data_IF_846088346876
#
_entry.id   IF_846088346876
#
_cell.length_a   1.000
_cell.length_b   1.000
_cell.length_c   1.000
_cell.angle_alpha   90.00
_cell.angle_beta   90.00
_cell.angle_gamma   90.00
#
_symmetry.space_group_name_H-M   'P 1'
#
loop_
_entity.id
_entity.type
_entity.pdbx_description
1 polymer ?
#
# COMPACT_ATOMS: atom_id res chain seq x y z
N UNK A 1 -5.79 1.94 -14.90
CA UNK A 1 -6.96 0.49 -14.36
C UNK A 1 -8.04 1.11 -14.78
N UNK A 2 -9.57 -0.13 -14.78
CA UNK A 2 -10.30 0.73 -14.23
C UNK A 2 -11.20 1.50 -12.98
N UNK A 3 -11.43 1.74 -12.38
CA UNK A 3 -12.47 2.31 -11.49
C UNK A 3 -12.84 0.98 -10.72
N UNK A 4 -12.97 0.41 -9.38
CA UNK A 4 -13.62 -0.70 -8.88
C UNK A 4 -12.97 -1.49 -8.55
N UNK A 5 -11.87 -2.33 -9.21
CA UNK A 5 -10.89 -3.34 -9.46
C UNK A 5 -9.95 -3.68 -8.42
N UNK A 6 -10.06 -4.58 -7.65
CA UNK A 6 -8.68 -4.59 -6.63
C UNK A 6 -7.13 -4.70 -7.55
N UNK A 7 -6.45 -3.39 -6.77
CA UNK A 7 -5.33 -3.45 -8.03
C UNK A 7 -3.83 -4.70 -6.99
N UNK A 8 -4.28 -4.46 -5.96
CA UNK A 8 -3.58 -5.74 -5.01
C UNK A 8 -4.28 -6.12 -3.57
N UNK A 9 -3.76 -7.34 -4.08
CA UNK A 9 -4.73 -8.30 -2.45
C UNK A 9 -2.88 -9.17 -1.91
N UNK A 10 -3.46 -8.50 -0.73
CA UNK A 10 -2.30 -9.10 0.25
C UNK A 10 -2.65 -9.60 1.54
N UNK A 11 -1.89 -10.57 1.96
CA UNK A 11 -2.50 -11.68 2.91
C UNK A 11 -0.61 -11.49 3.69
N UNK A 12 -0.50 -10.82 4.55
CA UNK A 12 0.51 -11.26 4.97
C UNK A 12 0.38 -12.28 6.80
N UNK A 13 1.21 -12.67 7.69
CA UNK A 13 1.18 -13.78 8.48
C UNK A 13 2.23 -13.10 9.24
N UNK A 14 2.08 -12.59 10.56
CA UNK A 14 3.05 -11.78 11.52
C UNK A 14 3.60 -12.76 12.21
N UNK A 15 4.88 -12.26 13.09
CA UNK A 15 5.51 -12.73 14.14
C UNK A 15 4.69 -13.57 14.95
N UNK A 16 4.03 -12.83 15.89
CA UNK A 16 3.05 -12.88 16.72
C UNK A 16 1.87 -13.77 16.15
N UNK A 17 1.97 -14.53 15.30
CA UNK A 17 0.63 -15.35 14.79
C UNK A 17 -0.20 -14.82 14.32
N UNK A 18 -0.49 -13.39 14.30
CA UNK A 18 -1.78 -12.60 13.68
C UNK A 18 -1.72 -12.60 12.04
N UNK A 19 -2.61 -12.61 11.68
CA UNK A 19 -3.28 -13.18 9.94
C UNK A 19 -3.47 -11.54 9.79
N UNK A 20 -3.19 -10.68 8.31
CA UNK A 20 -3.89 -10.20 7.86
C UNK A 20 -4.33 -9.88 6.31
N UNK A 21 -5.56 -9.65 6.14
CA UNK A 21 -5.98 -9.92 4.50
C UNK A 21 -6.41 -8.20 3.82
N UNK A 22 -5.76 -7.91 2.89
CA UNK A 22 -5.95 -6.43 2.27
C UNK A 22 -6.09 -6.60 1.37
N UNK A 23 -7.40 -6.05 0.42
CA UNK A 23 -7.23 -5.32 -0.86
C UNK A 23 -7.34 -4.33 -0.94
N UNK A 24 -6.47 -3.62 -1.72
CA UNK A 24 -6.05 -2.21 -2.01
C UNK A 24 -6.39 -2.11 -3.51
N UNK A 25 -7.38 -0.91 -3.86
CA UNK A 25 -7.84 -0.37 -4.43
C UNK A 25 -6.95 0.29 -5.57
N UNK A 26 -6.60 0.83 -6.46
CA UNK A 26 -5.99 1.41 -7.50
C UNK A 26 -5.62 3.21 -6.59
N UNK A 27 -4.56 3.51 -6.83
CA UNK A 27 -5.06 5.13 -5.72
C UNK A 27 -4.57 5.38 -4.77
N UNK A 28 -4.58 3.63 -3.76
CA UNK A 28 -4.50 3.66 -2.28
C UNK A 28 -2.75 3.64 -2.18
N UNK A 29 -2.49 4.49 -0.85
CA UNK A 29 -1.52 4.70 -0.56
C UNK A 29 -1.36 4.08 1.28
N UNK A 30 -1.09 3.00 1.82
CA UNK A 30 -1.18 2.71 3.20
C UNK A 30 0.35 2.26 3.67
N UNK A 31 0.30 2.47 5.02
CA UNK A 31 1.59 2.08 5.65
C UNK A 31 1.20 1.22 6.66
N UNK A 32 1.34 -0.59 6.83
CA UNK A 32 1.11 -1.15 7.98
C UNK A 32 2.33 -1.27 9.14
N UNK A 33 2.29 -0.59 10.57
CA UNK A 33 3.65 -0.90 11.37
C UNK A 33 3.70 -2.33 11.36
N UNK A 34 5.03 -2.90 11.23
CA UNK A 34 5.53 -3.88 10.81
C UNK A 34 6.89 -4.26 11.32
N UNK A 35 6.72 -5.51 12.55
CA UNK A 35 8.42 -5.59 13.26
C UNK A 35 9.71 -5.65 12.25
N UNK A 36 10.66 -5.50 12.27
CA UNK A 36 11.89 -5.67 11.55
C UNK A 36 12.04 -7.12 11.69
N UNK A 37 11.47 -8.45 11.45
CA UNK A 37 11.43 -9.33 11.79
C UNK A 37 10.85 -9.86 10.44
N UNK A 38 10.77 -11.43 9.98
CA UNK A 38 9.97 -12.09 8.71
C UNK A 38 8.50 -12.03 8.92
N UNK A 39 8.27 -11.62 8.17
CA UNK A 39 6.76 -11.56 7.78
C UNK A 39 6.48 -12.41 6.80
N UNK A 40 5.74 -13.63 6.86
CA UNK A 40 5.04 -14.20 5.27
C UNK A 40 3.96 -13.41 4.70
N UNK A 41 4.56 -13.27 3.51
CA UNK A 41 3.45 -12.68 2.86
C UNK A 41 2.90 -13.04 1.06
N UNK A 42 1.81 -13.64 1.28
CA UNK A 42 1.35 -13.25 -0.03
C UNK A 42 0.44 -12.76 -1.25
N UNK A 43 1.30 -11.70 -2.22
CA UNK A 43 1.02 -10.54 -2.78
C UNK A 43 -0.16 -10.99 -4.08
N UNK A 44 -0.83 -10.61 -4.52
CA UNK A 44 -1.84 -11.51 -5.54
C UNK A 44 -2.01 -9.98 -6.01
N UNK A 45 -0.82 -9.52 -7.60
CA UNK A 45 -1.37 -8.04 -7.96
C UNK A 45 -2.39 -8.53 -9.36
N UNK A 46 -2.96 -7.15 -9.86
CA UNK A 46 -3.97 -7.73 -10.97
C UNK A 46 -2.77 -7.43 -11.73
N UNK A 47 -3.72 -8.08 -13.30
CA UNK A 47 -3.01 -8.25 -14.57
C UNK A 47 -2.06 -7.33 -14.78
N UNK A 48 -2.04 -5.92 -14.74
CA UNK A 48 -1.45 -4.73 -15.26
C UNK A 48 -0.30 -4.19 -13.97
N UNK A 49 -0.02 -5.03 -13.06
CA UNK A 49 0.57 -4.74 -11.48
C UNK A 49 1.58 -5.38 -11.88
N UNK A 50 2.70 -4.99 -12.07
CA UNK A 50 4.17 -5.80 -11.79
C UNK A 50 4.81 -5.80 -10.20
N UNK A 51 5.17 -6.86 -9.21
CA UNK A 51 5.36 -6.70 -8.19
C UNK A 51 7.00 -7.16 -8.43
N UNK A 52 7.74 -7.47 -9.58
CA UNK A 52 9.26 -8.18 -9.92
C UNK A 52 9.31 -8.93 -10.44
N UNK A 53 8.12 -9.47 -10.94
CA UNK A 53 8.38 -11.06 -11.30
C UNK A 53 7.43 -10.94 -12.83
N UNK A 54 6.80 -9.55 -13.14
CA UNK A 54 6.14 -9.41 -14.61
C UNK A 54 4.60 -9.67 -14.18
N UNK A 55 3.76 -8.80 -14.85
CA UNK A 55 2.48 -8.15 -14.47
C UNK A 55 1.31 -9.57 -14.02
N UNK A 56 0.63 -9.27 -12.72
CA UNK A 56 -0.07 -10.37 -12.43
C UNK A 56 0.36 -11.23 -12.13
N UNK A 57 1.68 -11.25 -11.83
CA UNK A 57 2.38 -12.82 -11.15
C UNK A 57 2.38 -13.17 -9.52
N UNK A 58 1.67 -13.25 -9.02
CA UNK A 58 1.23 -13.73 -7.45
C UNK A 58 2.44 -13.99 -7.20
N UNK A 59 3.05 -13.34 -5.92
CA UNK A 59 4.35 -13.60 -5.22
C UNK A 59 4.26 -13.74 -3.48
N UNK A 60 4.84 -15.25 -3.38
CA UNK A 60 5.26 -15.58 -1.64
C UNK A 60 6.53 -15.41 -1.67
N UNK A 61 6.32 -14.47 -0.77
CA UNK A 61 7.91 -13.69 0.14
C UNK A 61 8.26 -13.51 1.29
N UNK A 62 9.22 -13.57 1.98
CA UNK A 62 9.36 -12.73 3.24
C UNK A 62 9.22 -11.36 3.41
N UNK A 63 8.31 -10.59 4.03
CA UNK A 63 8.58 -9.10 3.88
C UNK A 63 9.28 -8.77 5.16
N UNK A 64 10.02 -7.90 5.41
CA UNK A 64 10.70 -7.29 6.83
C UNK A 64 10.11 -5.83 7.13
N UNK A 65 9.71 -5.30 7.86
CA UNK A 65 8.92 -3.81 8.63
C UNK A 65 10.31 -3.04 8.40
N UNK A 66 10.13 -2.11 7.67
CA UNK A 66 11.45 -0.60 7.81
C UNK A 66 11.12 0.30 9.43
N UNK A 67 11.76 1.44 8.84
CA UNK A 67 11.63 1.67 9.85
C UNK A 67 10.07 2.74 10.39
N UNK A 68 9.56 2.45 9.29
CA UNK A 68 8.01 3.02 9.37
C UNK A 68 7.01 1.63 8.95
N UNK A 69 7.53 0.45 8.94
CA UNK A 69 6.65 -0.53 8.50
C UNK A 69 7.20 -0.87 7.32
N UNK A 70 5.67 -1.35 6.70
CA UNK A 70 5.66 -1.83 5.38
C UNK A 70 4.61 -0.97 4.58
N UNK A 71 5.35 -0.35 3.60
CA UNK A 71 4.20 0.57 2.37
C UNK A 71 3.44 -0.60 1.15
N UNK A 72 2.72 -0.31 1.30
CA UNK A 72 1.86 -0.57 -0.20
C UNK A 72 1.63 0.71 -0.84
N UNK A 73 1.47 0.80 -1.91
CA UNK A 73 1.86 1.65 -3.02
C UNK A 73 0.88 1.57 -4.25
N UNK A 74 -0.30 1.84 -4.31
CA UNK A 74 -1.42 1.22 -5.65
C UNK A 74 -1.33 2.68 -6.46
N UNK A 75 -0.88 3.17 -6.26
CA UNK A 75 -1.10 5.24 -6.93
C UNK A 75 -0.53 5.17 -8.63
N UNK A 76 0.07 4.36 -9.07
CA UNK A 76 0.81 3.71 -10.32
C UNK A 76 1.49 5.17 -10.66
N UNK A 77 2.08 4.65 -11.63
CA UNK A 77 3.63 5.04 -11.82
C UNK A 77 3.90 6.43 -13.22
N UNK A 78 3.44 5.92 -14.13
CA UNK A 78 3.44 5.83 -15.39
C UNK A 78 1.80 6.12 -16.37
N UNK A 79 1.06 7.30 -16.72
CA UNK A 79 1.08 8.18 -16.44
C UNK A 79 1.27 7.65 -14.50
N UNK A 80 1.63 8.95 -13.66
CA UNK A 80 1.10 8.92 -12.10
C UNK A 80 -0.75 10.18 -12.69
N UNK A 81 -1.52 9.29 -12.34
CA UNK A 81 -2.83 10.42 -12.32
C UNK A 81 -3.63 10.96 -10.95
N UNK A 82 -3.15 12.18 -10.68
CA UNK A 82 -4.23 13.09 -9.81
C UNK A 82 -5.07 12.76 -9.85
N UNK A 83 -6.17 13.32 -9.33
CA UNK A 83 -7.94 13.24 -9.26
C UNK A 83 -7.59 14.84 -10.26
N UNK A 84 -8.84 14.90 -10.98
CA UNK A 84 -8.76 16.50 -11.99
C UNK A 84 -9.29 17.49 -10.88
N UNK A 85 -10.11 16.87 -10.41
CA UNK A 85 -11.41 17.65 -9.49
C UNK A 85 -10.60 18.29 -8.23
N UNK A 86 -10.20 19.78 -7.80
CA UNK A 86 -9.40 19.74 -7.22
C UNK A 86 -9.98 19.47 -5.89
N UNK A 87 -10.96 19.42 -5.66
CA UNK A 87 -11.26 18.57 -3.83
C UNK A 87 -11.38 17.59 -3.94
N UNK A 88 -10.71 16.76 -5.06
CA UNK A 88 -10.70 15.14 -5.01
C UNK A 88 -9.09 15.04 -4.80
N UNK A 89 -8.39 15.85 -5.37
CA UNK A 89 -7.14 16.07 -5.36
C UNK A 89 -6.78 16.64 -3.97
N UNK A 90 -6.51 17.57 -3.45
CA UNK A 90 -6.77 17.55 -2.23
C UNK A 90 -7.12 16.51 -1.03
N UNK A 91 -8.49 16.31 -1.31
CA UNK A 91 -9.10 14.68 -0.08
C UNK A 91 -7.32 13.84 -0.75
N UNK A 92 -7.45 13.59 -1.51
CA UNK A 92 -5.76 12.36 -2.00
C UNK A 92 -4.94 12.77 -1.53
N UNK A 93 -4.50 13.99 -1.69
CA UNK A 93 -2.70 14.16 -1.25
C UNK A 93 -2.83 14.83 0.56
N UNK A 94 -4.03 14.96 1.09
CA UNK A 94 -3.60 15.06 2.88
C UNK A 94 -4.14 13.31 3.33
N UNK A 95 -5.67 12.31 2.37
CA UNK A 95 -4.83 10.93 3.01
C UNK A 95 -3.42 10.48 2.97
N UNK A 96 -2.79 10.28 1.52
CA UNK A 96 -1.39 10.14 1.39
C UNK A 96 -0.29 10.86 2.13
N UNK A 97 -0.56 11.69 2.56
CA UNK A 97 0.35 12.38 3.82
C UNK A 97 0.17 11.84 5.12
N UNK A 98 -0.98 11.92 5.53
CA UNK A 98 -1.69 11.02 6.33
C UNK A 98 -1.03 9.61 6.62
N UNK A 99 -1.19 9.02 5.70
CA UNK A 99 -1.10 7.41 5.93
C UNK A 99 0.70 7.70 6.00
N UNK A 100 1.58 8.26 5.44
CA UNK A 100 2.85 8.28 5.56
C UNK A 100 3.26 8.63 7.33
N UNK A 101 2.44 9.50 8.10
CA UNK A 101 2.34 10.44 9.09
C UNK A 101 3.51 11.50 8.28
N UNK A 102 3.74 12.04 7.27
CA UNK A 102 4.67 13.23 7.38
C UNK A 102 4.62 13.98 8.24
N UNK A 103 3.37 15.03 8.38
CA UNK A 103 3.23 15.61 9.49
C UNK A 103 2.32 15.05 10.86
N UNK A 104 3.23 14.63 11.57
CA UNK A 104 2.45 13.97 13.28
C UNK A 104 1.73 15.71 13.54
N UNK A 105 0.55 15.34 14.01
CA UNK A 105 0.42 16.35 14.76
C UNK A 105 0.77 16.76 15.90
N UNK A 106 1.66 18.02 15.62
CA UNK A 106 2.23 18.64 17.00
C UNK A 106 1.83 18.15 17.93
N UNK A 107 2.39 17.48 18.97
CA UNK A 107 2.02 17.37 20.53
C UNK A 107 1.43 19.13 20.73
N UNK A 108 0.33 19.66 20.99
CA UNK A 108 0.14 21.08 21.34
C UNK A 108 0.64 21.41 22.49
N UNK A 109 1.98 22.03 22.37
CA UNK A 109 2.55 22.82 23.40
C UNK A 109 1.68 23.89 24.03
#
# INVERSE_FOLDING_TARGET
MKSGRTALTVKLKMPDGTTLQKEYLPGILEVIQAPKEAIEAELIPDKNLDLGKGDGIPIETKLYGGVVGLVFDTRGRRPFSLPENKEERIRALKLWSKAMEEYPESEAK
#
